data_IF_968921386547
#
_entry.id   IF_968921386547
#
_cell.length_a   1.000
_cell.length_b   1.000
_cell.length_c   1.000
_cell.angle_alpha   90.00
_cell.angle_beta   90.00
_cell.angle_gamma   90.00
#
_symmetry.space_group_name_H-M   'P 1'
#
loop_
_entity.id
_entity.type
_entity.pdbx_description
1 polymer ?
#
# COMPACT_ATOMS: atom_id res chain seq x y z
N UNK A 1 -30.72 9.54 -9.60
CA UNK A 1 -30.20 8.34 -9.64
C UNK A 1 -30.52 7.39 -10.13
N UNK A 2 -29.77 6.58 -10.87
CA UNK A 2 -30.23 5.09 -11.42
C UNK A 2 -29.78 4.33 -10.92
N UNK A 3 -30.30 3.18 -11.09
CA UNK A 3 -30.02 1.23 -10.75
C UNK A 3 -28.70 1.04 -11.52
N UNK A 4 -28.72 1.47 -12.64
CA UNK A 4 -27.54 1.57 -13.53
C UNK A 4 -26.52 1.89 -13.03
N UNK A 5 -26.33 3.43 -12.67
CA UNK A 5 -25.03 4.20 -11.87
C UNK A 5 -24.90 4.05 -10.09
N UNK A 6 -25.92 3.26 -9.85
CA UNK A 6 -25.49 2.57 -8.41
C UNK A 6 -24.69 1.32 -8.98
N UNK A 7 -25.23 0.30 -9.44
CA UNK A 7 -23.91 -0.85 -10.35
C UNK A 7 -23.09 -0.75 -10.77
N UNK A 8 -22.69 0.86 -11.57
CA UNK A 8 -21.58 0.94 -12.06
C UNK A 8 -21.00 1.03 -11.11
N UNK A 9 -21.08 1.94 -9.85
CA UNK A 9 -20.14 2.74 -9.11
C UNK A 9 -19.39 1.37 -8.10
N UNK A 10 -20.75 0.55 -8.13
CA UNK A 10 -20.38 -0.43 -7.18
C UNK A 10 -19.25 -1.67 -7.94
N UNK A 11 -19.42 -1.62 -8.77
CA UNK A 11 -18.33 -2.75 -9.75
C UNK A 11 -17.20 -2.14 -9.64
N UNK A 12 -17.01 -0.37 -9.33
CA UNK A 12 -15.86 0.09 -9.61
C UNK A 12 -14.91 -0.16 -8.09
N UNK A 13 -16.40 0.27 -7.27
CA UNK A 13 -15.29 0.54 -5.81
C UNK A 13 -16.28 -1.15 -4.91
N UNK A 14 -16.62 -1.35 -4.88
CA UNK A 14 -16.89 -2.75 -4.40
C UNK A 14 -17.71 -2.10 -3.16
N UNK A 15 -18.34 -1.30 -2.84
CA UNK A 15 -19.37 -0.75 -2.04
C UNK A 15 -20.18 -1.61 -2.13
N UNK A 16 -20.95 -1.53 -0.61
CA UNK A 16 -22.42 -2.36 -0.19
C UNK A 16 -23.50 -0.93 -0.71
N UNK A 17 -24.56 -1.28 -1.32
CA UNK A 17 -25.79 -0.55 -2.01
C UNK A 17 -26.19 0.47 -1.45
N UNK A 18 -25.95 0.64 0.03
CA UNK A 18 -26.36 1.57 0.72
C UNK A 18 -25.56 2.69 0.78
N UNK A 19 -23.95 2.29 1.12
CA UNK A 19 -22.98 3.34 0.96
C UNK A 19 -23.10 4.17 -0.57
N UNK A 20 -23.24 3.24 -1.30
CA UNK A 20 -23.33 3.92 -2.94
C UNK A 20 -24.61 4.67 -2.66
N UNK A 21 -25.52 4.35 -2.54
CA UNK A 21 -27.09 5.20 -2.46
C UNK A 21 -26.43 6.67 -1.31
N UNK A 22 -25.57 6.50 -0.49
CA UNK A 22 -25.42 7.98 0.64
C UNK A 22 -24.37 8.41 -0.53
N UNK A 23 -23.34 7.82 -1.15
CA UNK A 23 -22.74 8.68 -1.24
C UNK A 23 -22.97 9.83 -2.78
N UNK A 24 -24.02 8.65 -3.40
CA UNK A 24 -24.95 9.37 -4.76
C UNK A 24 -25.40 10.57 -4.09
N UNK A 25 -26.31 10.49 -2.83
CA UNK A 25 -26.94 11.67 -2.26
C UNK A 25 -26.28 12.75 -2.12
N UNK A 26 -25.22 12.31 -1.46
CA UNK A 26 -24.51 13.24 -0.84
C UNK A 26 -23.33 14.43 -1.90
N UNK A 27 -22.86 13.46 -3.44
CA UNK A 27 -22.76 13.74 -4.17
C UNK A 27 -23.25 14.63 -5.19
N UNK A 28 -24.84 14.38 -4.76
CA UNK A 28 -25.86 15.30 -6.11
C UNK A 28 -25.94 14.12 -7.23
N UNK A 29 -25.74 13.22 -7.37
CA UNK A 29 -25.62 12.35 -8.50
C UNK A 29 -24.34 12.55 -9.54
N UNK A 30 -23.42 13.21 -9.11
CA UNK A 30 -22.08 13.34 -9.47
C UNK A 30 -21.19 12.52 -9.12
N UNK A 31 -21.40 11.44 -10.19
CA UNK A 31 -20.12 9.76 -10.30
C UNK A 31 -18.71 10.19 -9.33
N UNK A 32 -18.11 11.00 -10.15
CA UNK A 32 -16.55 11.02 -9.64
C UNK A 32 -16.44 11.05 -8.19
N UNK A 33 -17.06 12.30 -7.87
CA UNK A 33 -17.47 12.73 -6.07
C UNK A 33 -18.00 11.61 -5.61
N UNK A 34 -19.20 10.90 -5.76
CA UNK A 34 -19.62 10.21 -5.19
C UNK A 34 -18.27 8.66 -4.98
N UNK A 35 -17.88 8.60 -5.94
CA UNK A 35 -16.24 7.40 -6.03
C UNK A 35 -15.51 8.00 -5.10
N UNK A 36 -14.90 9.45 -4.88
CA UNK A 36 -14.32 9.67 -4.03
C UNK A 36 -14.79 9.87 -2.88
N UNK A 37 -15.93 10.15 -2.46
CA UNK A 37 -16.53 9.85 -0.96
C UNK A 37 -16.91 8.73 -0.13
N UNK A 38 -16.87 7.33 -1.24
CA UNK A 38 -16.69 5.94 -0.80
C UNK A 38 -15.12 5.46 -0.92
N UNK A 39 -14.14 6.05 -1.45
CA UNK A 39 -12.84 6.04 -1.47
C UNK A 39 -12.34 6.28 0.03
N UNK A 40 -12.18 7.88 -0.05
CA UNK A 40 -12.60 8.51 1.97
C UNK A 40 -13.62 7.22 2.63
N UNK A 41 -14.75 6.76 2.74
CA UNK A 41 -15.35 6.30 4.19
C UNK A 41 -14.53 4.68 3.72
N UNK A 42 -14.01 4.47 2.82
CA UNK A 42 -13.30 2.69 2.76
C UNK A 42 -12.26 2.58 3.72
N UNK A 43 -11.50 3.69 3.25
CA UNK A 43 -10.40 4.46 3.69
C UNK A 43 -10.23 4.72 5.44
N UNK A 44 -11.89 5.19 5.88
CA UNK A 44 -12.31 5.25 7.68
C UNK A 44 -12.37 3.99 7.97
N UNK A 45 -13.45 2.75 6.96
CA UNK A 45 -13.38 1.67 7.73
C UNK A 45 -12.29 0.63 7.58
N UNK A 46 -11.14 0.80 6.90
CA UNK A 46 -10.23 0.50 7.09
C UNK A 46 -9.32 0.42 8.35
N UNK A 47 -8.90 1.44 8.49
CA UNK A 47 -8.62 2.20 9.22
C UNK A 47 -9.36 1.59 11.19
N UNK A 48 -10.40 1.19 11.23
CA UNK A 48 -11.02 1.01 11.86
C UNK A 48 -10.79 -0.78 12.32
N UNK A 49 -10.79 -1.24 11.17
CA UNK A 49 -10.47 -2.91 11.18
C UNK A 49 -8.70 -3.46 11.60
N UNK A 50 -7.71 -2.48 10.88
CA UNK A 50 -6.78 -2.38 11.60
C UNK A 50 -5.97 -3.10 12.74
N UNK A 51 -6.61 -3.05 13.96
CA UNK A 51 -6.40 -3.57 15.17
C UNK A 51 -7.20 -5.14 15.50
N UNK A 52 -8.03 -5.62 14.18
CA UNK A 52 -8.28 -6.93 14.05
C UNK A 52 -7.86 -8.00 13.77
N UNK A 53 -7.55 -9.02 14.74
CA UNK A 53 -6.45 -10.29 14.36
C UNK A 53 -7.01 -10.82 12.68
N UNK A 54 -5.89 -10.78 12.30
CA UNK A 54 -5.58 -11.72 10.79
C UNK A 54 -4.78 -12.48 11.29
N UNK A 55 -5.16 -14.20 10.98
CA UNK A 55 -4.62 -15.46 11.13
C UNK A 55 -4.13 -16.16 10.09
N UNK A 56 -5.50 -16.12 9.22
CA UNK A 56 -5.62 -16.83 7.82
C UNK A 56 -5.44 -15.97 6.79
N UNK A 57 -4.80 -16.65 5.58
CA UNK A 57 -4.13 -15.72 4.40
C UNK A 57 -3.87 -16.50 3.30
N UNK A 58 -3.02 -16.13 2.74
CA UNK A 58 -1.99 -17.06 1.38
C UNK A 58 -0.77 -16.02 0.93
N UNK A 59 -0.23 -17.72 0.94
CA UNK A 59 1.38 -16.87 0.25
C UNK A 59 1.24 -16.03 -1.37
N UNK A 60 1.42 -14.85 -1.45
CA UNK A 60 1.60 -14.55 -2.90
C UNK A 60 3.02 -15.01 -3.10
N UNK A 61 3.23 -15.20 -4.82
CA UNK A 61 4.26 -15.52 -5.65
C UNK A 61 4.64 -15.09 -6.99
N UNK A 62 5.38 -14.44 -7.29
CA UNK A 62 5.77 -14.15 -8.20
C UNK A 62 7.08 -14.98 -9.15
N UNK A 63 7.09 -15.23 -10.20
CA UNK A 63 8.59 -15.49 -10.83
C UNK A 63 8.56 -14.84 -12.46
N UNK A 64 9.17 -14.17 -12.37
CA UNK A 64 10.26 -12.91 -13.84
C UNK A 64 10.01 -13.81 -15.01
N UNK A 65 9.84 -13.41 -15.99
CA UNK A 65 9.52 -13.93 -17.15
C UNK A 65 10.78 -14.83 -17.38
N UNK A 66 12.12 -14.17 -17.54
CA UNK A 66 13.57 -14.34 -17.56
C UNK A 66 13.90 -15.41 -16.44
N UNK A 67 13.37 -16.03 -15.83
CA UNK A 67 13.90 -16.98 -14.02
C UNK A 67 14.74 -16.27 -13.50
N UNK A 68 15.05 -15.25 -13.39
CA UNK A 68 16.40 -14.38 -12.94
C UNK A 68 15.45 -14.13 -11.63
N UNK A 69 14.41 -13.22 -11.36
CA UNK A 69 13.83 -12.92 -10.25
C UNK A 69 12.37 -13.12 -10.02
N UNK A 70 12.77 -13.32 -8.69
CA UNK A 70 11.45 -14.09 -8.10
C UNK A 70 11.25 -13.46 -6.87
N UNK A 71 9.95 -13.47 -6.11
CA UNK A 71 9.63 -12.77 -4.59
C UNK A 71 8.31 -13.50 -5.04
N UNK A 72 8.13 -13.72 -2.98
CA UNK A 72 7.30 -14.26 -2.10
C UNK A 72 6.82 -12.83 -1.13
N UNK A 73 5.23 -13.61 -0.74
CA UNK A 73 4.65 -12.28 0.52
C UNK A 73 3.78 -13.20 0.92
N UNK A 74 3.94 -13.36 1.89
CA UNK A 74 2.66 -13.17 3.02
C UNK A 74 1.57 -12.41 3.21
N UNK A 75 0.46 -12.73 2.81
CA UNK A 75 -0.64 -11.72 3.06
C UNK A 75 -1.77 -12.59 3.90
N UNK A 76 -1.59 -11.72 4.90
CA UNK A 76 -2.99 -11.97 6.11
C UNK A 76 -4.47 -11.98 5.69
N UNK A 77 -5.34 -12.00 6.09
CA UNK A 77 -6.97 -11.27 6.26
C UNK A 77 -7.75 -12.32 7.59
N UNK A 78 -8.49 -11.91 7.96
CA UNK A 78 -9.30 -12.31 9.09
C UNK A 78 -10.18 -13.84 8.87
N UNK A 79 -10.62 -14.27 7.55
CA UNK A 79 -11.35 -15.76 7.22
C UNK A 79 -10.29 -16.58 6.35
N UNK A 80 -10.72 -17.73 6.28
CA UNK A 80 -10.67 -18.68 5.29
C UNK A 80 -11.40 -18.23 3.94
N UNK A 81 -12.66 -18.18 4.11
CA UNK A 81 -13.60 -17.79 3.40
C UNK A 81 -12.72 -16.67 2.34
N UNK A 82 -12.14 -15.36 3.25
CA UNK A 82 -11.58 -14.69 2.10
C UNK A 82 -10.34 -14.94 1.56
N UNK A 83 -9.11 -15.89 2.70
CA UNK A 83 -8.35 -16.58 1.79
C UNK A 83 -8.13 -17.20 0.71
N UNK A 84 -9.60 -17.69 -0.07
CA UNK A 84 -9.95 -18.14 -1.09
C UNK A 84 -10.21 -17.35 -2.36
N UNK A 85 -11.34 -16.13 -1.46
CA UNK A 85 -11.04 -15.50 -2.51
C UNK A 85 -10.49 -15.33 -3.89
N UNK A 86 -10.87 -15.03 -4.93
CA UNK A 86 -9.73 -14.79 -6.29
C UNK A 86 -9.10 -13.21 -6.24
N UNK A 87 -10.00 -12.07 -5.66
CA UNK A 87 -9.30 -10.57 -5.27
C UNK A 87 -8.19 -10.87 -4.17
N UNK A 88 -8.30 -11.36 -3.52
CA UNK A 88 -7.13 -11.47 -2.48
C UNK A 88 -6.05 -12.51 -3.03
N UNK A 89 -6.37 -13.36 -3.28
CA UNK A 89 -5.02 -13.91 -4.22
C UNK A 89 -4.56 -13.30 -5.45
N UNK A 90 -5.08 -12.58 -5.66
CA UNK A 90 -4.59 -11.53 -7.16
C UNK A 90 -4.24 -10.26 -6.39
N UNK A 91 -4.45 -10.04 -5.01
CA UNK A 91 -3.60 -8.73 -4.85
C UNK A 91 -2.09 -9.43 -4.07
N UNK A 92 -2.44 -10.88 -3.13
CA UNK A 92 -0.85 -11.39 -3.08
C UNK A 92 -0.05 -11.77 -4.49
N UNK A 93 -0.60 -11.61 -5.76
CA UNK A 93 0.38 -12.23 -6.41
C UNK A 93 0.96 -10.75 -6.99
N UNK A 94 -0.25 -9.63 -7.37
CA UNK A 94 0.60 -8.26 -7.60
C UNK A 94 1.17 -7.80 -6.80
N UNK A 95 1.62 -7.54 -5.32
CA UNK A 95 2.46 -7.86 -4.44
C UNK A 95 3.78 -7.96 -4.43
N UNK A 96 3.64 -9.57 -4.69
CA UNK A 96 4.89 -9.90 -5.05
C UNK A 96 5.50 -9.77 -6.60
N UNK A 97 4.68 -9.74 -7.70
CA UNK A 97 5.22 -8.98 -8.59
C UNK A 97 5.87 -7.50 -8.56
N UNK A 98 5.23 -6.30 -7.78
CA UNK A 98 6.14 -5.29 -6.98
C UNK A 98 7.16 -5.50 -5.98
N UNK A 99 7.03 -6.41 -5.38
CA UNK A 99 8.44 -6.57 -4.86
C UNK A 99 9.78 -6.92 -5.54
N UNK A 100 9.00 -7.48 -6.91
CA UNK A 100 10.24 -8.69 -7.75
C UNK A 100 10.93 -7.38 -8.16
N UNK A 101 9.81 -6.49 -8.63
CA UNK A 101 10.48 -5.20 -9.58
C UNK A 101 11.19 -4.08 -8.96
N UNK A 102 10.20 -3.87 -7.40
CA UNK A 102 10.83 -2.57 -6.90
C UNK A 102 11.79 -2.35 -5.90
N UNK A 103 12.34 -3.75 -5.57
CA UNK A 103 13.22 -4.50 -4.81
C UNK A 103 12.68 -3.79 -3.12
N UNK A 104 11.71 -3.76 -2.54
CA UNK A 104 11.49 -3.31 -0.84
C UNK A 104 12.85 -3.82 -0.18
N UNK A 105 13.40 -3.31 1.04
CA UNK A 105 14.44 -3.91 1.81
C UNK A 105 13.66 -4.03 2.90
N UNK A 106 12.32 -3.34 3.40
CA UNK A 106 11.79 -3.41 4.34
C UNK A 106 10.17 -3.32 4.25
N UNK A 107 9.49 -3.67 5.39
CA UNK A 107 8.11 -3.43 5.12
C UNK A 107 7.63 -2.60 5.33
N UNK A 108 7.88 -1.49 6.48
CA UNK A 108 7.70 -0.27 6.68
C UNK A 108 8.59 0.66 6.99
N UNK A 109 8.55 2.36 6.96
CA UNK A 109 9.25 3.00 7.41
C UNK A 109 10.36 2.70 8.56
N UNK A 110 9.35 2.27 9.90
CA UNK A 110 9.58 2.34 11.29
C UNK A 110 10.57 0.56 11.22
N UNK A 111 10.44 -0.28 10.69
CA UNK A 111 11.05 -1.23 10.40
C UNK A 111 12.40 -1.43 10.17
N UNK A 112 13.35 -0.02 9.45
CA UNK A 112 14.42 0.68 9.10
C UNK A 112 15.08 0.77 10.26
N UNK A 113 16.35 0.04 10.45
CA UNK A 113 17.37 0.19 11.74
C UNK A 113 17.75 1.10 11.77
N UNK A 114 17.79 1.81 12.81
CA UNK A 114 18.96 3.09 13.27
C UNK A 114 20.71 3.10 12.70
N UNK A 115 20.99 2.12 12.82
CA UNK A 115 22.14 1.77 12.41
C UNK A 115 22.50 1.90 10.60
N UNK A 116 21.45 1.86 9.98
CA UNK A 116 21.27 2.18 8.89
C UNK A 116 21.23 3.16 8.60
N UNK A 117 19.94 3.82 8.78
CA UNK A 117 19.98 4.81 8.82
C UNK A 117 21.19 6.14 9.22
N UNK A 118 22.22 6.06 10.06
CA UNK A 118 23.12 6.63 10.81
C UNK A 118 24.40 6.32 9.64
N UNK A 119 24.46 5.55 9.18
CA UNK A 119 25.21 5.26 7.78
C UNK A 119 24.80 6.29 7.00
N UNK A 120 23.84 6.23 7.02
CA UNK A 120 22.90 7.38 5.39
C UNK A 120 23.47 8.76 5.85
N UNK A 121 23.21 9.04 7.02
CA UNK A 121 23.21 10.56 7.81
C UNK A 121 24.63 10.79 7.89
N UNK A 122 25.72 10.23 7.79
CA UNK A 122 27.35 10.75 7.77
C UNK A 122 27.44 10.53 6.05
N UNK A 123 26.79 10.03 5.11
CA UNK A 123 27.20 9.59 4.27
C UNK A 123 26.87 11.18 3.42
N UNK A 124 25.43 11.81 3.88
CA UNK A 124 24.80 12.74 3.42
C UNK A 124 25.45 13.98 3.89
N UNK A 125 25.74 13.83 5.26
CA UNK A 125 26.16 15.30 6.11
C UNK A 125 28.06 15.71 5.06
N UNK A 126 28.91 14.35 4.82
CA UNK A 126 29.70 14.65 4.06
C UNK A 126 29.37 15.54 2.77
N UNK A 127 28.82 15.01 1.94
CA UNK A 127 27.90 15.52 0.52
C UNK A 127 27.66 17.13 1.08
N UNK A 128 27.14 17.25 2.04
CA UNK A 128 26.57 18.57 2.53
C UNK A 128 27.43 19.21 2.91
N UNK A 129 28.82 19.19 3.44
CA UNK A 129 30.04 19.74 4.23
C UNK A 129 30.33 21.23 3.68
N UNK A 130 30.30 20.92 2.21
CA UNK A 130 30.72 21.93 1.10
C UNK A 130 29.39 23.05 0.40
N UNK A 131 28.15 22.63 1.08
CA UNK A 131 26.83 23.62 0.87
C UNK A 131 26.97 25.21 1.69
N UNK A 132 28.01 25.42 2.89
CA UNK A 132 27.72 26.24 3.50
C UNK A 132 26.46 26.59 4.08
N UNK A 133 25.57 25.73 4.52
CA UNK A 133 24.43 26.12 4.82
C UNK A 133 23.97 26.27 6.58
N UNK A 134 23.36 27.25 6.74
CA UNK A 134 22.64 27.30 8.12
C UNK A 134 22.46 25.87 8.79
N UNK A 135 23.01 25.82 10.16
CA UNK A 135 22.87 24.09 11.00
C UNK A 135 21.49 24.34 10.82
N UNK A 136 19.73 25.02 10.96
CA UNK A 136 18.91 24.85 11.17
C UNK A 136 17.98 23.98 9.33
N UNK A 137 18.76 24.53 8.58
CA UNK A 137 18.11 24.36 6.88
C UNK A 137 19.17 22.72 6.88
N UNK A 138 20.23 22.56 7.63
CA UNK A 138 20.87 21.58 7.32
C UNK A 138 20.25 20.20 7.84
N UNK A 139 19.80 20.87 9.63
CA UNK A 139 18.11 19.60 10.03
C UNK A 139 17.62 19.68 9.39
N UNK A 140 17.10 20.31 8.66
CA UNK A 140 15.65 20.38 7.53
C UNK A 140 15.74 19.35 6.68
N UNK A 141 16.69 19.39 6.13
CA UNK A 141 17.09 18.74 4.68
C UNK A 141 17.71 17.70 5.43
N UNK A 142 18.89 17.25 6.21
CA UNK A 142 18.63 15.98 6.75
C UNK A 142 17.73 15.07 7.16
N UNK A 143 16.49 15.64 7.91
CA UNK A 143 15.35 14.92 8.17
C UNK A 143 14.38 14.61 7.12
N UNK A 144 14.63 15.58 6.10
CA UNK A 144 14.01 15.24 4.75
C UNK A 144 14.29 14.06 3.41
N UNK A 145 16.41 14.10 4.09
CA UNK A 145 16.19 12.76 3.20
C UNK A 145 15.85 11.40 4.19
N UNK A 146 16.11 11.60 5.22
CA UNK A 146 15.62 10.04 6.24
C UNK A 146 14.58 10.04 5.71
N UNK A 147 13.49 10.64 5.70
CA UNK A 147 11.95 10.41 5.64
C UNK A 147 11.75 10.07 3.91
N UNK A 148 12.54 9.81 3.51
CA UNK A 148 12.26 9.69 1.46
C UNK A 148 12.98 8.61 1.94
N UNK A 149 14.34 8.51 2.02
CA UNK A 149 14.65 7.10 1.99
C UNK A 149 14.66 5.83 2.62
N UNK A 150 13.94 6.52 4.04
CA UNK A 150 12.85 4.81 4.24
C UNK A 150 11.59 4.76 3.77
N UNK A 151 11.14 6.08 3.50
CA UNK A 151 9.86 5.86 2.25
C UNK A 151 10.19 4.78 0.42
N UNK A 152 11.30 5.06 0.10
CA UNK A 152 11.99 4.74 -0.86
C UNK A 152 12.31 3.15 -0.65
N UNK A 153 13.09 2.69 0.20
CA UNK A 153 13.35 1.16 0.82
C UNK A 153 12.40 0.34 1.71
N UNK A 154 10.71 1.22 1.77
CA UNK A 154 9.83 0.22 2.26
C UNK A 154 8.69 -0.11 1.33
N UNK A 155 8.20 -1.29 1.70
CA UNK A 155 7.24 -1.82 0.73
C UNK A 155 6.01 -0.81 0.87
N UNK A 156 5.32 -1.22 1.96
CA UNK A 156 4.07 -0.50 2.46
C UNK A 156 3.99 1.41 1.59
N UNK A 157 4.61 2.00 1.33
CA UNK A 157 5.19 3.15 1.03
C UNK A 157 5.54 3.63 -0.67
N UNK A 158 5.62 2.68 -0.84
CA UNK A 158 6.53 2.14 -2.65
C UNK A 158 5.13 3.17 -3.24
N UNK A 159 4.93 3.38 -4.11
CA UNK A 159 3.91 3.39 -5.58
C UNK A 159 3.82 2.53 -6.32
N UNK A 160 2.54 1.97 -6.31
CA UNK A 160 2.22 0.32 -7.29
C UNK A 160 2.92 0.08 -8.35
N UNK A 161 3.19 -0.71 -8.63
CA UNK A 161 3.48 -0.72 -10.08
C UNK A 161 3.11 -0.65 -11.27
N UNK A 162 1.48 -1.37 -11.58
CA UNK A 162 0.59 -1.12 -12.18
C UNK A 162 -0.28 0.22 -11.88
N UNK A 163 0.29 0.91 -10.73
CA UNK A 163 -0.79 1.71 -10.69
C UNK A 163 -0.03 3.21 -9.79
N UNK A 164 0.83 3.52 -10.18
CA UNK A 164 1.66 4.71 -9.27
C UNK A 164 0.74 5.69 -8.33
N UNK A 165 -0.33 6.16 -8.46
CA UNK A 165 -0.91 7.07 -7.97
C UNK A 165 -1.85 6.23 -6.80
N UNK A 166 -1.21 4.90 -6.51
CA UNK A 166 -1.68 4.52 -5.18
C UNK A 166 -0.51 3.81 -4.54
N UNK A 167 -0.11 4.26 -3.63
CA UNK A 167 0.92 3.38 -2.63
C UNK A 167 0.37 1.86 -2.28
N UNK A 168 1.41 0.66 -1.77
CA UNK A 168 0.66 0.08 -1.66
C UNK A 168 0.16 0.05 -0.38
N UNK A 169 0.27 0.75 0.74
CA UNK A 169 -0.62 0.56 1.94
C UNK A 169 -2.25 0.93 1.26
N UNK A 170 -2.36 2.25 0.07
CA UNK A 170 -3.42 2.44 -0.31
C UNK A 170 -4.36 1.67 -1.04
N UNK A 171 -3.49 0.70 -2.00
CA UNK A 171 -3.77 -0.55 -2.51
C UNK A 171 -4.39 -1.54 -1.32
N UNK A 172 -3.69 -1.68 -0.49
CA UNK A 172 -4.23 -2.95 0.66
C UNK A 172 -5.67 -2.08 1.20
N UNK A 173 -5.53 -0.54 1.48
CA UNK A 173 -7.01 0.09 2.46
C UNK A 173 -8.09 -0.35 1.06
N UNK A 174 -7.41 0.00 -0.03
CA UNK A 174 -8.86 -0.01 -0.70
C UNK A 174 -9.75 -1.72 -0.91
N UNK A 175 -8.50 -2.37 -0.87
CA UNK A 175 -8.98 -3.56 -0.70
C UNK A 175 -9.68 -4.35 0.59
N UNK A 176 -8.96 -3.71 1.77
CA UNK A 176 -9.85 -3.99 3.05
C UNK A 176 -11.35 -3.14 2.66
N UNK A 177 -11.44 -2.15 1.90
CA UNK A 177 -12.76 -1.37 1.59
C UNK A 177 -13.90 -2.50 1.01
N UNK A 178 -12.84 -3.11 -0.20
CA UNK A 178 -13.57 -4.17 -0.73
C UNK A 178 -14.58 -5.18 -0.55
N UNK A 179 -13.32 -5.83 0.61
CA UNK A 179 -13.81 -7.32 0.85
C UNK A 179 -14.10 -7.29 1.97
N UNK A 180 -13.89 -6.38 2.87
CA UNK A 180 -14.72 -6.57 4.13
C UNK A 180 -14.33 -6.87 5.45
N UNK A 181 -12.30 -7.33 5.11
CA UNK A 181 -11.75 -7.61 6.22
C UNK A 181 -10.45 -7.26 6.35
N UNK A 182 -10.21 -6.95 7.71
CA UNK A 182 -8.17 -6.79 7.70
C UNK A 182 -7.40 -7.28 7.11
N UNK A 183 -6.78 -6.72 6.27
CA UNK A 183 -5.64 -7.47 5.23
C UNK A 183 -4.50 -6.59 5.83
N UNK A 184 -3.51 -7.25 5.90
CA UNK A 184 -2.16 -6.98 6.58
C UNK A 184 -0.83 -8.11 5.47
N UNK A 185 0.14 -7.43 5.70
CA UNK A 185 1.33 -7.67 5.49
C UNK A 185 1.87 -8.25 6.10
N UNK A 186 2.36 -10.00 5.67
CA UNK A 186 3.40 -10.37 6.54
C UNK A 186 4.97 -10.26 5.42
N UNK A 187 5.80 -11.26 6.38
CA UNK A 187 7.32 -11.69 5.66
C UNK A 187 6.72 -11.47 4.16
N UNK A 188 8.37 -10.95 3.65
CA UNK A 188 8.39 -10.78 2.24
C UNK A 188 9.93 -11.22 1.83
N UNK A 189 10.15 -11.64 0.66
CA UNK A 189 11.31 -12.26 0.58
C UNK A 189 11.56 -12.09 -1.20
N UNK A 190 12.62 -11.91 -1.91
CA UNK A 190 12.79 -11.21 -3.45
C UNK A 190 14.42 -12.51 -3.41
N UNK A 191 14.38 -12.61 -4.84
CA UNK A 191 15.86 -13.52 -5.06
C UNK A 191 16.15 -13.02 -6.43
N UNK A 192 17.40 -12.77 -6.94
CA UNK A 192 17.45 -12.20 -7.89
C UNK A 192 19.22 -12.90 -8.38
N UNK A 193 19.44 -13.50 -9.67
CA UNK A 193 20.96 -13.95 -9.91
C UNK A 193 21.80 -12.79 -9.98
#
# INVERSE_FOLDING_TARGET
MSLEQIKKIREITGAGMVDVKKALDEAAGDEVKAVELLRKSGQAKALKKNDREAKEGVIGSYMHSNNKIGAMVKLYCETDFVARNEEFKELAKDIAMHISAMSPKFLSPESVPEEMLEKEREIWTEQLKNEGKPAEIMAKIMNGKEKKFKEEISLLTQPFVKNPDLTISELITEKIGKIGENIQLGDFFRFEL
#
